data_IF_987190834549
#
_entry.id   IF_987190834549
#
_cell.length_a   1.000
_cell.length_b   1.000
_cell.length_c   1.000
_cell.angle_alpha   90.00
_cell.angle_beta   90.00
_cell.angle_gamma   90.00
#
_symmetry.space_group_name_H-M   'P 1'
#
loop_
_entity.id
_entity.type
_entity.pdbx_description
1 polymer ?
#
# COMPACT_ATOMS: atom_id res chain seq x y z
N UNK A 1 12.94 -13.65 33.31
CA UNK A 1 11.68 -13.58 33.59
C UNK A 1 11.33 -12.81 33.04
N UNK A 2 10.98 -12.53 31.22
CA UNK A 2 9.65 -11.55 30.93
C UNK A 2 8.32 -11.74 32.07
N UNK A 3 8.00 -10.59 32.00
CA UNK A 3 6.79 -10.44 33.09
C UNK A 3 6.25 -10.68 31.50
N UNK A 4 4.65 -11.18 32.25
CA UNK A 4 3.53 -11.80 31.28
C UNK A 4 2.73 -10.34 30.73
N UNK A 5 2.11 -9.28 31.89
CA UNK A 5 2.27 -8.14 32.13
C UNK A 5 3.15 -6.88 31.04
N UNK A 6 4.92 -7.30 30.76
CA UNK A 6 5.40 -6.52 29.59
C UNK A 6 4.93 -7.22 28.57
N UNK A 7 4.75 -8.45 28.31
CA UNK A 7 4.64 -8.94 26.52
C UNK A 7 3.22 -8.79 26.32
N UNK A 8 2.11 -8.87 27.43
CA UNK A 8 0.60 -7.78 26.95
C UNK A 8 0.81 -6.75 26.89
N UNK A 9 1.86 -5.95 27.61
CA UNK A 9 1.76 -4.11 27.47
C UNK A 9 2.21 -3.82 26.07
N UNK A 10 3.79 -4.81 25.49
CA UNK A 10 4.20 -4.65 24.26
C UNK A 10 3.34 -4.79 22.70
N UNK A 11 3.11 -6.01 23.69
CA UNK A 11 1.66 -6.76 22.55
C UNK A 11 0.37 -5.17 22.38
N UNK A 12 -0.07 -5.23 23.08
CA UNK A 12 -0.74 -3.46 23.11
C UNK A 12 -0.66 -2.74 21.95
N UNK A 13 0.65 -2.60 22.66
CA UNK A 13 1.08 -0.94 21.76
C UNK A 13 1.46 -1.13 20.42
N UNK A 14 1.86 -2.12 19.86
CA UNK A 14 2.04 -2.27 18.44
C UNK A 14 1.01 -2.58 17.99
N UNK A 15 -0.16 -3.35 18.24
CA UNK A 15 -1.77 -3.09 18.38
C UNK A 15 -2.08 -2.35 17.85
N UNK A 16 -2.29 -1.16 18.83
CA UNK A 16 -2.65 0.60 18.91
C UNK A 16 -2.22 1.80 17.89
N UNK A 17 -0.78 1.48 17.80
CA UNK A 17 0.33 1.84 16.65
C UNK A 17 0.19 1.26 15.37
N UNK A 18 -0.26 0.20 15.14
CA UNK A 18 -1.17 -0.46 13.73
C UNK A 18 -2.27 0.29 13.29
N UNK A 19 -3.01 0.76 14.39
CA UNK A 19 -4.58 1.20 14.13
C UNK A 19 -3.70 2.55 14.13
N UNK A 20 -3.84 3.31 14.36
CA UNK A 20 -3.31 4.40 14.29
C UNK A 20 -2.63 4.44 13.02
N UNK A 21 -1.73 4.08 12.39
CA UNK A 21 -1.08 4.19 11.00
C UNK A 21 -2.15 3.98 9.90
N UNK A 22 -2.99 2.94 10.14
CA UNK A 22 -4.00 2.55 9.17
C UNK A 22 -5.07 3.89 9.52
N UNK A 23 -5.72 4.40 10.01
CA UNK A 23 -6.13 5.68 10.54
C UNK A 23 -5.33 6.56 9.72
N UNK A 24 -4.63 7.01 10.28
CA UNK A 24 -3.53 8.08 9.14
C UNK A 24 -4.00 7.70 8.00
N UNK A 25 -3.52 6.19 7.43
CA UNK A 25 -3.21 6.80 5.60
C UNK A 25 -4.49 6.28 5.02
N UNK A 26 -6.10 6.74 6.08
CA UNK A 26 -7.58 6.96 5.62
C UNK A 26 -7.42 8.23 5.68
N UNK A 27 -7.29 8.77 6.22
CA UNK A 27 -7.06 10.62 5.89
C UNK A 27 -6.31 11.02 5.14
N UNK A 28 -5.40 10.11 4.55
CA UNK A 28 -4.76 10.43 3.45
C UNK A 28 -5.05 10.25 2.28
N UNK A 29 -6.05 9.21 1.90
CA UNK A 29 -6.63 8.42 1.22
C UNK A 29 -8.01 9.33 0.84
N UNK A 30 -8.47 10.03 2.47
CA UNK A 30 -9.91 10.85 1.94
C UNK A 30 -8.97 12.07 1.02
N UNK A 31 -8.14 12.88 1.22
CA UNK A 31 -7.64 14.22 0.73
C UNK A 31 -6.98 13.80 -0.11
N UNK A 32 -6.35 12.80 -0.79
CA UNK A 32 -5.65 12.18 -2.32
C UNK A 32 -6.67 11.26 -2.83
N UNK A 33 -7.59 10.66 -2.39
CA UNK A 33 -8.95 9.80 -3.49
C UNK A 33 -8.36 10.43 -5.29
N UNK A 34 -8.63 12.13 -5.36
CA UNK A 34 -8.82 12.62 -6.82
C UNK A 34 -7.27 12.27 -7.67
N UNK A 35 -6.55 12.65 -6.68
CA UNK A 35 -4.77 12.07 -7.09
C UNK A 35 -4.68 10.67 -7.83
N UNK A 36 -5.21 10.01 -6.81
CA UNK A 36 -5.92 8.38 -6.95
C UNK A 36 -6.22 8.16 -8.08
N UNK A 37 -7.32 8.47 -8.65
CA UNK A 37 -8.45 8.27 -9.61
C UNK A 37 -7.76 8.96 -10.62
N UNK A 38 -7.13 9.98 -10.70
CA UNK A 38 -6.81 10.68 -11.50
C UNK A 38 -5.90 9.84 -12.41
N UNK A 39 -4.84 9.21 -11.70
CA UNK A 39 -3.65 8.21 -12.00
C UNK A 39 -3.81 7.07 -12.58
N UNK A 40 -4.79 6.40 -12.09
CA UNK A 40 -5.05 5.19 -12.42
C UNK A 40 -6.13 5.60 -13.76
N UNK A 41 -7.09 6.75 -13.64
CA UNK A 41 -7.67 6.96 -15.63
C UNK A 41 -6.47 7.37 -16.60
N UNK A 42 -5.68 8.04 -16.09
CA UNK A 42 -4.69 8.48 -17.32
C UNK A 42 -3.94 6.83 -17.48
N UNK A 43 -3.94 5.90 -16.55
CA UNK A 43 -3.32 4.63 -17.64
C UNK A 43 -4.56 3.84 -18.15
N UNK A 44 -5.17 3.81 -17.60
CA UNK A 44 -6.60 3.47 -18.51
C UNK A 44 -7.10 3.88 -19.34
N UNK A 45 -6.65 4.67 -20.06
CA UNK A 45 -6.74 5.47 -21.31
C UNK A 45 -6.30 4.78 -22.22
N UNK A 46 -4.87 4.52 -22.13
CA UNK A 46 -4.22 3.86 -23.45
C UNK A 46 -3.66 2.36 -22.83
N UNK A 47 -3.63 1.77 -21.78
CA UNK A 47 -3.43 0.80 -21.62
C UNK A 47 -4.20 0.10 -19.92
N UNK A 48 -4.74 -1.22 -20.41
CA UNK A 48 -5.62 -2.21 -19.97
C UNK A 48 -5.13 -2.41 -18.38
N UNK A 49 -5.48 -2.21 -17.24
CA UNK A 49 -5.07 -2.67 -15.95
C UNK A 49 -5.18 -4.05 -15.80
N UNK A 50 -4.34 -4.81 -14.91
CA UNK A 50 -4.04 -5.79 -14.97
C UNK A 50 -5.56 -6.64 -14.17
N UNK A 51 -5.83 -7.95 -13.95
CA UNK A 51 -6.88 -8.38 -13.20
C UNK A 51 -6.36 -7.88 -11.98
N UNK A 52 -5.43 -8.55 -11.12
CA UNK A 52 -6.01 -8.23 -9.92
C UNK A 52 -5.71 -6.87 -9.59
N UNK A 53 -5.18 -5.64 -10.20
CA UNK A 53 -5.34 -4.44 -10.09
C UNK A 53 -7.18 -3.97 -10.12
N UNK A 54 -7.64 -4.44 -11.16
CA UNK A 54 -8.54 -4.12 -11.37
C UNK A 54 -9.73 -4.71 -10.02
N UNK A 55 -9.69 -5.88 -9.07
CA UNK A 55 -9.99 -6.39 -8.14
C UNK A 55 -9.98 -5.37 -6.80
N UNK A 56 -8.62 -4.72 -7.12
CA UNK A 56 -8.10 -3.89 -5.90
C UNK A 56 -8.71 -2.82 -5.96
N UNK A 57 -8.80 -2.34 -7.16
CA UNK A 57 -9.65 -1.06 -7.55
C UNK A 57 -11.16 -0.48 -7.16
N UNK A 58 -11.50 -1.61 -7.39
CA UNK A 58 -13.14 -2.07 -6.47
C UNK A 58 -12.91 -2.27 -4.76
N UNK A 59 -12.24 -2.13 -4.05
CA UNK A 59 -12.26 -2.53 -2.73
C UNK A 59 -11.97 -1.18 -2.10
N UNK A 60 -11.42 -0.12 -2.84
CA UNK A 60 -12.02 1.37 -2.17
C UNK A 60 -10.77 1.38 -1.81
N UNK A 61 -11.00 2.02 -0.27
CA UNK A 61 -9.37 2.45 0.63
C UNK A 61 -8.49 1.31 0.73
N UNK A 62 -9.06 0.19 1.01
CA UNK A 62 -7.91 -1.52 1.34
C UNK A 62 -7.34 -1.82 -0.17
N UNK A 63 -7.54 -1.57 -1.15
CA UNK A 63 -7.11 -1.62 -2.40
C UNK A 63 -6.01 -0.85 -2.57
N UNK A 64 -6.37 0.36 -2.68
CA UNK A 64 -5.18 1.85 -2.90
C UNK A 64 -3.97 1.19 -2.46
N UNK A 65 -3.53 0.78 -1.92
CA UNK A 65 -2.17 0.25 -1.29
C UNK A 65 -1.79 -0.68 -2.67
N UNK A 66 -2.58 -1.61 -2.96
CA UNK A 66 -1.30 -2.73 -3.93
C UNK A 66 -1.85 -1.92 -5.29
N UNK A 67 -2.95 -1.27 -5.87
CA UNK A 67 -2.75 -0.44 -6.74
C UNK A 67 -1.34 0.94 -6.94
N UNK A 68 -1.50 1.15 -5.92
CA UNK A 68 -0.08 2.58 -5.99
C UNK A 68 0.89 1.34 -5.91
N UNK A 69 1.52 0.49 -5.35
CA UNK A 69 2.49 -0.57 -5.26
C UNK A 69 2.66 -0.47 -6.90
N UNK A 70 1.61 -1.35 -7.48
CA UNK A 70 1.88 -1.67 -8.48
C UNK A 70 2.17 -0.42 -9.53
N UNK A 71 1.88 0.85 -9.52
CA UNK A 71 2.12 2.12 -10.13
C UNK A 71 3.72 2.36 -9.54
N UNK A 72 3.93 2.16 -8.63
CA UNK A 72 5.61 2.41 -8.01
C UNK A 72 6.29 1.57 -8.04
N UNK A 73 6.02 0.10 -8.70
CA UNK A 73 7.18 -0.75 -9.28
C UNK A 73 7.06 -0.56 -11.08
N UNK A 74 6.13 -0.26 -11.54
CA UNK A 74 6.07 0.51 -12.63
C UNK A 74 6.72 1.86 -13.50
N UNK A 75 6.72 2.95 -12.04
CA UNK A 75 7.91 3.90 -12.72
C UNK A 75 9.14 3.56 -12.12
N UNK A 76 9.46 2.08 -11.97
CA UNK A 76 11.02 1.85 -11.64
C UNK A 76 11.47 0.89 -12.76
N UNK A 77 10.36 0.89 -13.49
CA UNK A 77 11.02 -0.06 -14.81
C UNK A 77 10.74 -1.72 -13.98
N UNK A 78 10.31 -1.59 -12.78
CA UNK A 78 10.44 -3.60 -11.88
C UNK A 78 9.50 -4.24 -12.59
N UNK A 79 10.29 -5.52 -12.96
CA UNK A 79 9.23 -6.73 -13.21
C UNK A 79 7.77 -6.80 -12.16
N UNK A 80 6.95 -6.55 -12.75
CA UNK A 80 5.37 -7.00 -11.69
C UNK A 80 4.95 -8.72 -12.18
N UNK A 81 4.67 -9.39 -11.26
CA UNK A 81 4.59 -11.07 -11.67
C UNK A 81 3.37 -11.28 -12.58
N UNK A 82 2.36 -10.69 -12.69
CA UNK A 82 1.49 -10.44 -13.57
C UNK A 82 0.91 -9.44 -14.39
N UNK A 83 1.74 -9.29 -14.83
CA UNK A 83 2.56 -8.54 -16.10
C UNK A 83 3.42 -8.94 -16.85
N UNK A 84 3.15 -8.66 -18.31
CA UNK A 84 3.79 -9.62 -19.34
C UNK A 84 5.45 -8.48 -19.82
N UNK A 85 6.72 -9.07 -19.53
CA UNK A 85 7.83 -8.26 -19.71
C UNK A 85 7.80 -7.34 -20.92
N UNK A 86 6.75 -7.65 -22.20
CA UNK A 86 6.55 -6.58 -23.05
C UNK A 86 5.26 -5.81 -22.90
N UNK A 87 4.75 -6.31 -22.08
CA UNK A 87 3.58 -5.03 -22.28
C UNK A 87 3.82 -3.77 -22.71
N UNK A 88 3.09 -2.97 -23.07
CA UNK A 88 3.34 -1.67 -23.32
C UNK A 88 2.51 -0.78 -22.14
N UNK A 89 2.24 -0.93 -21.00
CA UNK A 89 2.48 -0.35 -20.20
C UNK A 89 3.33 -0.25 -19.20
N UNK A 90 4.46 -0.89 -19.73
CA UNK A 90 6.05 -0.27 -19.03
C UNK A 90 6.15 1.62 -19.52
N UNK A 91 6.12 1.45 -20.80
CA UNK A 91 5.78 2.84 -21.28
C UNK A 91 4.91 3.97 -20.43
N UNK A 92 4.40 3.33 -19.34
CA UNK A 92 3.57 4.97 -18.87
C UNK A 92 4.27 6.08 -18.41
N UNK A 93 5.16 5.84 -17.68
CA UNK A 93 6.50 6.91 -17.45
C UNK A 93 7.13 7.07 -18.04
N UNK A 94 7.21 6.71 -19.12
CA UNK A 94 8.31 7.74 -20.31
C UNK A 94 7.94 8.45 -20.72
N UNK A 95 6.82 9.23 -20.43
CA UNK A 95 6.07 10.55 -20.23
C UNK A 95 6.31 10.97 -19.18
N UNK A 96 7.39 12.17 -19.10
CA UNK A 96 8.05 13.28 -17.93
C UNK A 96 6.41 13.99 -17.35
N UNK A 97 5.50 13.84 -17.77
CA UNK A 97 4.75 14.34 -17.19
C UNK A 97 4.00 13.76 -16.29
N UNK A 98 3.82 12.69 -15.99
CA UNK A 98 2.90 11.72 -15.14
C UNK A 98 4.54 10.76 -14.41
N UNK A 99 4.35 11.58 -13.14
CA UNK A 99 5.10 11.14 -11.91
C UNK A 99 4.12 10.80 -10.34
N UNK A 100 5.14 9.61 -10.08
CA UNK A 100 4.47 9.38 -8.45
C UNK A 100 5.13 9.98 -7.56
N UNK A 101 3.83 10.72 -6.86
CA UNK A 101 3.67 11.83 -5.99
C UNK A 101 4.16 11.05 -4.64
N UNK A 102 5.21 12.21 -3.99
CA UNK A 102 5.24 11.90 -2.74
C UNK A 102 4.77 11.06 -1.74
N UNK A 103 3.34 11.73 -1.68
CA UNK A 103 1.83 10.81 -0.79
C UNK A 103 2.17 9.33 -1.11
N UNK A 104 2.68 9.36 -2.32
CA UNK A 104 2.03 7.53 -2.66
C UNK A 104 2.45 6.95 -1.71
N UNK A 105 4.54 7.42 -1.79
CA UNK A 105 5.48 6.49 -1.84
C UNK A 105 5.00 6.44 0.24
N UNK A 106 4.65 7.44 0.82
CA UNK A 106 4.18 7.99 2.04
C UNK A 106 3.44 6.37 2.23
N UNK A 107 2.19 6.80 2.10
CA UNK A 107 1.07 5.88 1.71
C UNK A 107 1.17 4.27 1.92
N UNK A 108 2.24 4.01 0.85
CA UNK A 108 2.91 2.42 0.55
C UNK A 108 3.71 2.43 2.04
N UNK A 109 4.22 3.47 2.53
CA UNK A 109 5.00 3.29 3.54
C UNK A 109 3.95 2.96 5.22
N UNK A 110 3.26 3.52 5.29
CA UNK A 110 2.09 3.69 6.64
C UNK A 110 1.41 2.31 6.66
N UNK A 111 1.39 1.33 5.39
CA UNK A 111 0.69 0.31 5.23
C UNK A 111 1.70 -1.10 5.59
N UNK A 112 2.68 -1.04 4.63
CA UNK A 112 3.64 -1.32 5.71
C UNK A 112 4.10 -1.32 6.69
N UNK A 113 4.47 -0.12 7.67
CA UNK A 113 4.39 -0.05 8.82
C UNK A 113 3.19 -0.69 9.75
N UNK A 114 2.11 -0.39 9.25
CA UNK A 114 1.12 -1.19 10.23
C UNK A 114 0.94 -2.64 10.06
N UNK A 115 1.10 -2.85 8.83
CA UNK A 115 1.58 -4.47 8.46
C UNK A 115 2.70 -5.23 9.47
N UNK A 116 3.92 -4.64 9.95
CA UNK A 116 4.96 -4.72 10.58
C UNK A 116 4.58 -4.72 12.06
N UNK A 117 4.07 -3.51 12.20
CA UNK A 117 2.98 -3.11 13.99
C UNK A 117 2.25 -4.52 14.34
N UNK A 118 1.37 -5.05 13.40
CA UNK A 118 0.78 -6.07 13.52
C UNK A 118 1.10 -7.37 13.76
N UNK A 119 2.31 -7.56 12.95
CA UNK A 119 3.06 -9.26 13.02
C UNK A 119 3.92 -8.57 14.43
N UNK A 120 4.10 -7.59 14.94
CA UNK A 120 4.87 -7.91 15.89
C UNK A 120 3.82 -8.00 16.99
N UNK A 121 2.13 -7.36 17.13
CA UNK A 121 1.07 -7.56 17.83
C UNK A 121 1.24 -9.17 18.18
N UNK A 122 0.83 -9.87 17.35
CA UNK A 122 0.48 -11.11 16.73
C UNK A 122 1.92 -12.28 17.68
N UNK A 123 3.07 -11.44 17.08
CA UNK A 123 4.07 -12.22 18.04
C UNK A 123 4.31 -12.56 19.27
N UNK A 124 4.34 -10.65 19.77
CA UNK A 124 3.92 -10.77 21.01
C UNK A 124 2.83 -11.53 21.96
N UNK A 125 1.41 -11.33 21.12
CA UNK A 125 0.70 -12.41 21.74
C UNK A 125 0.43 -13.49 21.54
N UNK A 126 1.20 -14.33 20.55
CA UNK A 126 1.37 -15.71 20.84
C UNK A 126 2.53 -16.48 21.81
N UNK A 127 3.16 -15.08 22.40
CA UNK A 127 3.94 -15.63 23.57
C UNK A 127 3.33 -15.41 24.72
N UNK A 128 2.24 -15.05 25.41
CA UNK A 128 1.47 -15.19 26.29
C UNK A 128 1.18 -16.37 26.52
N UNK A 129 1.34 -17.36 27.91
CA UNK A 129 0.76 -18.22 28.24
C UNK A 129 -0.52 -18.44 28.36
#
# INVERSE_FOLDING_TARGET
MITNKLLAGTSLFFGWLGCCLIILSLVIYLFKRQDYYKLVSSYREKYNLPGPCVFYYMTGFFGVFSVLRFFIKLSHGKKISFLHNQDPGYAFFDDKSITISTWMKVYSFLWFAAAACYLLFAFFGLLLP
#
